data_IF_736708100230
#
_entry.id   IF_736708100230
#
_cell.length_a   1.000
_cell.length_b   1.000
_cell.length_c   1.000
_cell.angle_alpha   90.00
_cell.angle_beta   90.00
_cell.angle_gamma   90.00
#
_symmetry.space_group_name_H-M   'P 1'
#
loop_
_entity.id
_entity.type
_entity.pdbx_description
1 polymer ?
#
# COMPACT_ATOMS: atom_id res chain seq x y z
N UNK A 1 -28.25 10.40 -7.07
CA UNK A 1 -27.77 9.17 -5.80
C UNK A 1 -26.46 9.21 -5.36
N UNK A 2 -24.91 9.61 -6.14
CA UNK A 2 -23.80 9.48 -5.86
C UNK A 2 -23.74 11.09 -4.75
N UNK A 3 -24.62 11.68 -4.93
CA UNK A 3 -24.15 12.82 -4.17
C UNK A 3 -24.98 12.52 -2.44
N UNK A 4 -26.08 12.05 -2.69
CA UNK A 4 -27.11 11.70 -1.10
C UNK A 4 -25.85 10.88 -0.32
N UNK A 5 -25.59 9.79 -0.88
CA UNK A 5 -24.25 8.99 -0.60
C UNK A 5 -22.83 9.69 0.11
N UNK A 6 -22.58 10.98 -0.75
CA UNK A 6 -21.73 11.44 -0.18
C UNK A 6 -21.64 12.02 0.71
N UNK A 7 -23.12 12.95 0.69
CA UNK A 7 -23.53 13.91 2.26
C UNK A 7 -23.59 12.68 3.24
N UNK A 8 -24.31 11.57 3.01
CA UNK A 8 -24.43 10.46 4.38
C UNK A 8 -22.65 10.08 5.18
N UNK A 9 -21.92 9.99 4.22
CA UNK A 9 -20.76 9.66 4.51
C UNK A 9 -20.00 10.45 5.39
N UNK A 10 -20.08 11.90 4.49
CA UNK A 10 -19.88 13.32 5.77
C UNK A 10 -20.66 13.38 7.17
N UNK A 11 -21.56 13.12 6.60
CA UNK A 11 -22.23 13.57 8.55
C UNK A 11 -21.72 11.75 9.02
N UNK A 12 -21.02 10.98 8.79
CA UNK A 12 -20.74 10.13 9.71
C UNK A 12 -19.53 10.18 10.32
N UNK A 13 -18.77 10.73 8.73
CA UNK A 13 -17.13 11.26 9.46
C UNK A 13 -17.08 12.53 10.02
N UNK A 14 -17.89 13.69 10.43
CA UNK A 14 -17.92 14.40 11.00
C UNK A 14 -18.42 14.00 12.71
N UNK A 15 -19.35 12.80 12.75
CA UNK A 15 -19.51 12.69 13.69
C UNK A 15 -17.98 11.68 14.58
N UNK A 16 -17.43 10.57 13.49
CA UNK A 16 -16.20 10.64 13.93
C UNK A 16 -15.12 11.11 13.88
N UNK A 17 -15.42 12.57 13.69
CA UNK A 17 -14.06 13.69 13.96
C UNK A 17 -14.48 14.27 15.35
N UNK A 18 -15.87 14.41 15.97
CA UNK A 18 -15.69 14.72 17.03
C UNK A 18 -15.11 13.92 18.10
N UNK A 19 -15.20 12.49 17.76
CA UNK A 19 -14.70 11.95 18.62
C UNK A 19 -12.83 11.76 19.13
N UNK A 20 -12.80 12.18 20.45
CA UNK A 20 -11.01 12.09 20.88
C UNK A 20 -10.62 11.18 19.67
N UNK A 21 -9.12 11.29 19.51
CA UNK A 21 -8.27 10.32 18.53
C UNK A 21 -8.44 9.07 19.26
N UNK A 22 -8.04 8.62 20.46
CA UNK A 22 -7.87 7.30 20.90
C UNK A 22 -9.47 6.85 20.91
N UNK A 23 -10.50 7.16 21.03
CA UNK A 23 -11.93 6.87 21.14
C UNK A 23 -11.77 6.37 19.33
N UNK A 24 -11.54 7.39 18.63
CA UNK A 24 -11.40 6.77 16.65
C UNK A 24 -10.80 6.03 16.09
N UNK A 25 -9.47 5.67 16.97
CA UNK A 25 -8.74 3.89 16.41
C UNK A 25 -9.59 2.68 17.20
N UNK A 26 -9.84 3.27 18.47
CA UNK A 26 -10.81 1.75 19.27
C UNK A 26 -12.16 1.79 18.58
N UNK A 27 -12.68 2.42 17.62
CA UNK A 27 -13.69 2.47 16.68
C UNK A 27 -13.41 1.79 15.63
N UNK A 28 -12.11 2.44 14.82
CA UNK A 28 -11.60 1.87 13.78
C UNK A 28 -11.07 -0.14 13.74
N UNK A 29 -10.65 -0.56 15.46
CA UNK A 29 -10.53 -1.64 15.62
C UNK A 29 -11.99 -2.53 15.71
N UNK A 30 -12.69 -1.87 16.21
CA UNK A 30 -14.16 -2.14 16.28
C UNK A 30 -14.86 -2.48 14.69
N UNK A 31 -14.84 -1.93 13.90
CA UNK A 31 -14.84 -2.09 13.04
C UNK A 31 -14.33 -2.91 11.66
N UNK A 32 -12.75 -3.41 12.17
CA UNK A 32 -12.06 -3.99 11.73
C UNK A 32 -12.63 -5.48 12.08
N UNK A 33 -12.88 -5.53 13.27
CA UNK A 33 -13.33 -6.83 13.81
C UNK A 33 -14.98 -7.62 12.95
N UNK A 34 -15.61 -6.17 12.83
CA UNK A 34 -16.94 -6.11 12.34
C UNK A 34 -16.69 -6.61 10.60
N UNK A 35 -15.99 -5.83 10.12
CA UNK A 35 -15.54 -6.15 8.77
C UNK A 35 -14.68 -7.76 8.59
N UNK A 36 -14.32 -7.96 9.26
CA UNK A 36 -14.17 -9.89 9.48
C UNK A 36 -14.66 -10.57 9.70
N UNK A 37 -15.80 -10.15 10.42
CA UNK A 37 -16.94 -10.67 10.58
C UNK A 37 -18.19 -11.15 9.81
N UNK A 38 -18.62 -10.00 9.07
CA UNK A 38 -19.50 -9.54 8.45
C UNK A 38 -19.32 -10.26 6.79
N UNK A 39 -18.06 -9.87 6.84
CA UNK A 39 -17.18 -9.76 4.91
C UNK A 39 -17.15 -11.52 4.45
N UNK A 40 -17.46 -12.35 4.73
CA UNK A 40 -17.31 -13.18 4.60
C UNK A 40 -15.97 -13.69 3.13
N UNK A 41 -16.35 -13.32 2.28
CA UNK A 41 -15.45 -13.56 1.10
C UNK A 41 -14.18 -12.97 1.12
N UNK A 42 -14.07 -11.83 2.34
CA UNK A 42 -12.57 -10.82 2.40
C UNK A 42 -11.94 -11.99 3.06
N UNK A 43 -12.51 -12.31 4.33
CA UNK A 43 -11.99 -12.87 5.53
C UNK A 43 -11.59 -14.76 4.78
N UNK A 44 -12.54 -14.51 4.06
CA UNK A 44 -11.80 -16.34 2.78
C UNK A 44 -10.68 -15.75 2.74
N UNK A 45 -10.70 -15.28 1.22
CA UNK A 45 -9.46 -14.66 0.87
C UNK A 45 -8.04 -14.50 1.65
N UNK A 46 -8.37 -13.54 2.70
CA UNK A 46 -7.27 -13.33 4.15
C UNK A 46 -6.86 -15.02 4.52
N UNK A 47 -7.60 -15.54 4.62
CA UNK A 47 -7.20 -17.16 5.67
C UNK A 47 -6.36 -18.05 4.69
N UNK A 48 -7.25 -18.14 3.15
CA UNK A 48 -6.55 -18.53 2.26
C UNK A 48 -5.26 -18.38 1.76
N UNK A 49 -5.25 -17.36 1.85
CA UNK A 49 -3.08 -16.26 1.68
C UNK A 49 -2.78 -16.58 2.46
N UNK A 50 -3.13 -16.78 3.56
CA UNK A 50 -2.30 -16.80 5.13
C UNK A 50 -1.47 -18.16 5.52
N UNK A 51 -2.44 -19.09 5.30
CA UNK A 51 -2.35 -20.27 4.79
C UNK A 51 -1.51 -21.08 3.64
N UNK A 52 -1.45 -20.24 2.26
CA UNK A 52 -0.70 -20.68 1.51
C UNK A 52 0.75 -20.08 1.89
N UNK A 53 0.80 -18.79 2.48
CA UNK A 53 2.00 -18.37 2.74
C UNK A 53 3.11 -18.14 3.93
N UNK A 54 1.97 -19.22 4.88
CA UNK A 54 2.58 -19.43 6.29
C UNK A 54 2.12 -21.13 6.59
N UNK A 55 2.52 -22.26 5.72
CA UNK A 55 1.75 -23.30 5.87
C UNK A 55 1.89 -24.00 7.21
N UNK A 56 3.19 -24.13 7.62
CA UNK A 56 3.84 -24.12 8.96
C UNK A 56 2.92 -23.30 10.46
N UNK A 57 2.08 -22.35 9.76
CA UNK A 57 0.87 -22.07 11.02
C UNK A 57 -0.17 -22.45 11.58
N UNK A 58 -0.58 -22.58 12.91
CA UNK A 58 -1.98 -23.44 13.03
C UNK A 58 -2.85 -22.52 12.36
N UNK A 59 -4.08 -23.18 12.57
CA UNK A 59 -5.47 -22.33 11.94
C UNK A 59 -5.62 -21.12 12.76
N UNK A 60 -5.21 -21.09 14.41
CA UNK A 60 -5.28 -20.53 15.60
C UNK A 60 -4.73 -19.28 15.25
N UNK A 61 -3.37 -19.29 14.97
CA UNK A 61 -2.23 -18.37 14.43
C UNK A 61 -2.54 -17.34 12.93
N UNK A 62 -3.25 -18.11 12.20
CA UNK A 62 -3.54 -17.83 10.97
C UNK A 62 -4.83 -17.07 10.97
N UNK A 63 -5.94 -17.27 12.13
CA UNK A 63 -6.97 -16.42 12.28
C UNK A 63 -6.63 -15.26 12.77
N UNK A 64 -5.99 -15.23 14.07
CA UNK A 64 -5.50 -14.34 15.01
C UNK A 64 -4.88 -13.40 13.79
N UNK A 65 -3.73 -13.48 12.56
CA UNK A 65 -3.31 -12.47 11.84
C UNK A 65 -3.87 -12.12 11.37
N UNK A 66 -4.83 -12.90 10.32
CA UNK A 66 -6.43 -12.20 9.44
C UNK A 66 -6.71 -11.26 10.10
N UNK A 67 -6.88 -11.60 11.78
CA UNK A 67 -8.18 -10.31 11.82
C UNK A 67 -7.34 -9.14 12.56
N UNK A 68 -6.13 -9.50 12.75
CA UNK A 68 -5.21 -8.12 13.42
C UNK A 68 -4.96 -7.39 11.79
N UNK A 69 -4.74 -8.16 10.67
CA UNK A 69 -4.62 -7.43 9.27
C UNK A 69 -5.91 -6.58 9.07
N UNK A 70 -7.09 -7.17 9.27
CA UNK A 70 -8.55 -6.54 9.13
C UNK A 70 -8.30 -4.91 10.14
N UNK A 71 -8.11 -5.05 11.03
CA UNK A 71 -8.01 -4.25 12.30
C UNK A 71 -6.94 -3.35 11.56
N UNK A 72 -5.71 -3.22 11.46
CA UNK A 72 -4.93 -2.46 11.26
C UNK A 72 -5.27 -1.35 9.92
N UNK A 73 -5.65 -2.36 9.20
CA UNK A 73 -6.09 -1.84 7.31
C UNK A 73 -7.48 -1.00 7.89
N UNK A 74 -8.39 -1.08 8.32
CA UNK A 74 -9.50 -0.06 8.80
C UNK A 74 -8.95 1.02 9.60
N UNK A 75 -8.32 1.07 10.46
CA UNK A 75 -7.84 1.85 11.34
C UNK A 75 -7.26 2.67 10.51
N UNK A 76 -6.25 2.41 9.90
CA UNK A 76 -5.31 2.80 8.48
C UNK A 76 -5.80 3.93 7.35
N UNK A 77 -7.45 3.12 6.88
CA UNK A 77 -8.08 3.68 6.19
C UNK A 77 -8.92 5.02 6.97
N UNK A 78 -9.40 5.10 8.03
CA UNK A 78 -9.89 5.47 8.74
C UNK A 78 -8.78 6.82 9.33
N UNK A 79 -7.72 6.67 9.77
CA UNK A 79 -6.49 7.53 10.02
C UNK A 79 -6.72 8.52 8.78
N UNK A 80 -6.55 8.59 7.55
CA UNK A 80 -6.57 9.23 6.67
C UNK A 80 -7.74 10.27 6.44
N UNK A 81 -8.58 10.36 7.29
CA UNK A 81 -9.59 11.09 7.31
C UNK A 81 -8.90 12.15 8.30
N UNK A 82 -8.12 11.82 9.16
CA UNK A 82 -7.82 13.15 9.93
C UNK A 82 -6.14 13.12 9.99
N UNK A 83 -5.55 12.91 9.13
CA UNK A 83 -4.10 12.25 8.89
C UNK A 83 -3.28 13.35 9.23
N UNK A 84 -3.38 14.49 8.64
CA UNK A 84 -3.25 16.02 8.32
C UNK A 84 -2.99 16.36 10.42
N UNK A 85 -4.07 16.41 10.85
CA UNK A 85 -3.87 16.50 12.56
C UNK A 85 -3.39 15.45 13.26
N UNK A 86 -3.56 14.62 12.42
CA UNK A 86 -2.25 13.03 13.05
C UNK A 86 -1.00 13.39 13.48
N UNK A 87 -0.02 14.23 11.95
CA UNK A 87 1.07 14.19 11.78
C UNK A 87 1.34 15.39 12.79
N UNK A 88 0.20 16.33 13.21
CA UNK A 88 0.95 17.62 13.36
C UNK A 88 1.60 17.01 15.47
N UNK A 89 1.68 16.29 15.63
CA UNK A 89 2.50 15.19 17.03
C UNK A 89 3.31 14.72 16.30
N UNK A 90 4.38 15.07 16.75
CA UNK A 90 5.74 14.58 16.17
C UNK A 90 5.92 13.15 16.62
N UNK A 91 4.89 12.54 17.89
CA UNK A 91 5.15 11.62 18.42
C UNK A 91 4.88 10.39 17.72
N UNK A 92 3.49 10.92 16.96
CA UNK A 92 3.01 9.63 16.26
C UNK A 92 4.19 9.20 14.75
N UNK A 93 4.57 9.92 14.12
CA UNK A 93 5.67 8.92 13.33
C UNK A 93 7.03 9.01 13.99
N UNK A 94 7.36 7.94 13.47
CA UNK A 94 9.21 7.67 13.50
C UNK A 94 9.58 6.78 12.06
N UNK A 95 10.94 7.60 11.69
CA UNK A 95 11.24 7.28 10.32
C UNK A 95 12.48 7.18 10.61
N UNK A 96 12.65 5.44 10.27
CA UNK A 96 14.06 4.97 9.97
C UNK A 96 14.50 4.75 8.88
N UNK A 97 15.78 5.52 8.58
CA UNK A 97 16.69 5.70 7.71
C UNK A 97 16.13 6.72 6.78
N UNK A 98 15.80 7.82 7.07
CA UNK A 98 15.47 8.73 6.11
C UNK A 98 16.00 9.12 5.19
N UNK A 99 17.47 9.63 5.82
CA UNK A 99 18.31 9.50 5.12
C UNK A 99 18.61 9.27 3.61
N UNK A 100 18.18 7.84 3.72
CA UNK A 100 18.63 7.53 2.11
C UNK A 100 17.69 7.83 1.06
N UNK A 101 16.51 8.07 1.38
CA UNK A 101 15.40 9.01 0.81
C UNK A 101 15.80 10.41 0.38
N UNK A 102 16.33 11.12 1.36
CA UNK A 102 17.19 12.83 1.20
C UNK A 102 17.96 12.99 0.61
N UNK A 103 18.57 11.59 0.67
CA UNK A 103 20.13 11.43 -0.16
C UNK A 103 19.64 10.99 -2.32
N UNK A 104 18.56 10.45 -2.18
CA UNK A 104 18.44 10.18 -3.44
C UNK A 104 17.59 11.50 -3.79
N UNK A 105 17.16 12.04 -3.35
CA UNK A 105 16.13 12.98 -4.13
C UNK A 105 17.47 13.96 -3.83
N UNK A 106 18.70 14.14 -3.04
CA UNK A 106 19.45 15.37 -3.48
C UNK A 106 20.30 15.16 -4.74
N UNK A 107 20.04 13.87 -5.61
CA UNK A 107 20.83 13.13 -6.92
C UNK A 107 20.13 14.05 -8.31
N UNK A 108 19.93 15.03 -8.11
CA UNK A 108 19.23 15.91 -9.60
C UNK A 108 18.32 14.94 -10.24
N UNK A 109 17.94 13.80 -9.80
CA UNK A 109 17.12 13.04 -10.79
C UNK A 109 15.94 12.93 -10.24
N UNK A 110 14.84 12.55 -10.96
CA UNK A 110 13.58 11.55 -10.29
C UNK A 110 14.00 10.54 -9.33
N UNK A 111 13.08 10.31 -8.02
CA UNK A 111 13.28 9.15 -7.07
C UNK A 111 12.39 8.41 -7.41
N UNK A 112 12.31 7.07 -7.94
CA UNK A 112 11.25 6.14 -7.68
C UNK A 112 11.52 5.27 -6.59
N UNK A 113 10.16 5.27 -5.60
CA UNK A 113 9.83 4.60 -4.56
C UNK A 113 9.12 3.48 -4.67
N UNK A 114 9.25 2.36 -5.02
CA UNK A 114 8.38 1.17 -4.94
C UNK A 114 7.81 1.18 -3.24
N UNK A 115 6.24 0.76 -3.05
CA UNK A 115 5.89 1.04 -1.67
C UNK A 115 4.75 -0.49 -2.00
N UNK A 116 4.04 -0.70 -0.83
CA UNK A 116 3.27 -2.01 -0.50
C UNK A 116 2.41 -1.67 0.53
N UNK A 117 1.01 -2.38 0.22
CA UNK A 117 0.10 -1.92 1.02
C UNK A 117 -0.29 -2.62 2.22
N UNK A 118 0.55 -2.40 2.96
CA UNK A 118 1.27 -2.53 4.75
C UNK A 118 0.86 -0.96 5.90
N UNK A 119 0.63 -1.87 6.73
CA UNK A 119 0.47 -0.55 8.05
C UNK A 119 -0.56 0.77 7.03
N UNK A 120 0.02 1.93 7.78
CA UNK A 120 -0.53 3.56 6.85
C UNK A 120 -0.40 3.90 5.27
N UNK A 121 -0.87 3.30 4.39
CA UNK A 121 0.09 3.12 2.90
C UNK A 121 0.35 4.76 2.92
N UNK A 122 -0.54 5.65 3.20
CA UNK A 122 -0.48 7.20 3.71
C UNK A 122 0.97 7.98 4.11
N UNK A 123 1.10 7.05 4.80
CA UNK A 123 2.14 7.86 5.73
C UNK A 123 3.77 7.70 5.30
N UNK A 124 3.98 6.38 4.64
CA UNK A 124 5.03 6.68 3.61
C UNK A 124 5.35 7.49 2.55
N UNK A 125 4.79 8.35 2.48
CA UNK A 125 4.49 9.72 2.11
C UNK A 125 5.46 10.82 2.39
N UNK A 126 5.36 10.66 4.12
CA UNK A 126 6.00 11.54 4.99
C UNK A 126 7.88 11.39 4.95
N UNK A 127 8.23 10.40 4.56
CA UNK A 127 9.79 9.93 4.64
C UNK A 127 10.31 11.05 3.83
N UNK A 128 9.70 11.78 2.25
CA UNK A 128 10.23 12.73 1.57
C UNK A 128 10.51 13.77 2.03
N UNK A 129 10.43 14.34 3.27
CA UNK A 129 10.78 15.90 3.90
C UNK A 129 9.18 16.58 3.08
N UNK A 130 10.47 17.86 2.83
CA UNK A 130 9.95 18.69 1.56
C UNK A 130 9.56 18.40 0.04
N UNK A 131 10.21 16.75 -0.10
CA UNK A 131 10.04 16.67 -1.92
C UNK A 131 8.80 16.20 -2.14
N UNK A 132 8.01 17.04 -3.17
CA UNK A 132 6.67 16.71 -3.39
C UNK A 132 6.34 15.62 -4.05
N UNK A 133 5.36 14.17 -3.41
CA UNK A 133 5.42 12.65 -3.81
C UNK A 133 4.39 12.60 -4.86
N UNK A 134 4.54 11.84 -5.83
CA UNK A 134 3.24 11.83 -7.04
C UNK A 134 3.14 10.13 -6.60
N UNK A 135 1.57 9.63 -6.73
CA UNK A 135 1.49 8.41 -6.92
C UNK A 135 -0.18 8.03 -7.54
N UNK A 136 -0.09 6.76 -7.66
CA UNK A 136 -1.45 6.40 -8.89
C UNK A 136 -2.34 5.68 -8.31
N UNK A 137 -3.73 6.52 -8.31
CA UNK A 137 -4.29 5.67 -7.84
C UNK A 137 -5.65 5.26 -8.46
N UNK A 138 -6.48 4.37 -8.62
CA UNK A 138 -8.15 4.36 -9.28
C UNK A 138 -8.69 5.34 -8.90
N UNK A 139 -9.35 5.90 -10.35
CA UNK A 139 -10.56 6.75 -9.65
C UNK A 139 -11.40 6.23 -8.74
N UNK A 140 -12.26 6.68 -7.73
CA UNK A 140 -13.66 6.19 -7.30
C UNK A 140 -14.75 5.92 -8.07
N UNK A 141 -15.52 5.56 -7.53
CA UNK A 141 -16.95 4.73 -9.14
C UNK A 141 -18.11 6.29 -8.37
N UNK A 142 -18.09 6.76 -7.02
CA UNK A 142 -18.55 8.13 -6.68
C UNK A 142 -17.46 9.70 -6.91
N UNK A 143 -17.48 10.35 -7.82
CA UNK A 143 -17.04 11.41 -8.15
C UNK A 143 -16.61 12.46 -6.56
N UNK A 144 -18.10 13.01 -6.05
CA UNK A 144 -18.00 13.65 -4.80
C UNK A 144 -16.84 12.95 -3.83
N UNK A 145 -17.39 11.56 -3.97
CA UNK A 145 -16.38 10.53 -2.73
C UNK A 145 -14.74 10.85 -3.21
N UNK A 146 -14.43 10.59 -4.51
CA UNK A 146 -12.93 10.55 -5.06
C UNK A 146 -12.55 12.14 -4.83
N UNK A 147 -13.39 13.18 -5.02
CA UNK A 147 -12.75 14.63 -5.22
C UNK A 147 -12.30 15.10 -3.40
N UNK A 148 -13.45 14.35 -2.58
CA UNK A 148 -13.02 14.61 -1.04
C UNK A 148 -11.90 13.86 -0.68
N UNK A 149 -11.69 12.25 -0.78
CA UNK A 149 -10.52 11.75 -0.81
C UNK A 149 -9.01 12.47 -0.96
N UNK A 150 -9.00 12.71 -2.45
CA UNK A 150 -8.21 13.24 -3.04
C UNK A 150 -7.73 14.61 -2.52
N UNK A 151 -8.78 15.62 -2.17
CA UNK A 151 -8.28 16.78 -0.96
C UNK A 151 -7.56 16.27 -0.18
N UNK A 152 -7.87 15.30 0.58
CA UNK A 152 -7.57 15.04 2.02
C UNK A 152 -6.26 14.89 2.27
N UNK A 153 -6.17 13.93 0.84
CA UNK A 153 -4.40 13.44 0.42
C UNK A 153 -3.62 14.70 0.32
N UNK A 154 -3.89 15.18 -0.46
CA UNK A 154 -3.25 16.71 -0.73
C UNK A 154 -2.72 17.46 0.16
N UNK A 155 -3.69 17.67 1.15
CA UNK A 155 -3.45 18.53 2.55
C UNK A 155 -2.51 18.04 3.32
N UNK A 156 -2.63 16.60 3.64
CA UNK A 156 -1.65 16.38 4.32
C UNK A 156 -0.05 15.91 4.38
N UNK A 157 0.04 15.42 2.76
CA UNK A 157 1.59 15.50 2.98
C UNK A 157 1.83 15.71 1.45
N UNK A 158 1.76 16.80 1.04
CA UNK A 158 1.92 17.36 -0.09
C UNK A 158 2.37 16.25 -1.63
N UNK A 159 1.21 15.59 -1.21
CA UNK A 159 1.21 14.43 -2.53
C UNK A 159 0.09 14.66 -3.26
N UNK A 160 0.09 14.46 -4.66
CA UNK A 160 -0.42 14.20 -5.80
C UNK A 160 -0.46 13.01 -6.54
N UNK A 161 -1.80 12.62 -6.41
CA UNK A 161 -2.24 11.30 -7.06
C UNK A 161 -2.65 12.25 -8.19
N UNK A 162 -2.24 11.08 -8.95
CA UNK A 162 -2.54 10.63 -10.71
C UNK A 162 -3.48 9.60 -10.37
N UNK A 163 -4.82 10.24 -11.31
CA UNK A 163 -5.74 8.69 -11.19
C UNK A 163 -5.26 8.02 -12.81
N UNK A 164 -5.09 6.85 -12.54
CA UNK A 164 -5.12 5.74 -13.69
C UNK A 164 -5.81 5.89 -14.55
N UNK A 165 -4.99 5.74 -15.84
CA UNK A 165 -5.56 6.43 -17.09
C UNK A 165 -4.63 5.63 -18.06
N UNK A 166 -4.66 6.04 -19.37
CA UNK A 166 -3.96 5.83 -20.71
C UNK A 166 -2.88 6.65 -20.76
N UNK A 167 -3.08 7.66 -20.13
CA UNK A 167 -1.27 8.94 -20.14
C UNK A 167 -1.10 8.31 -19.04
N UNK A 168 -1.31 7.85 -17.72
CA UNK A 168 -0.75 7.62 -16.80
C UNK A 168 0.96 7.41 -16.80
N UNK A 169 1.36 6.51 -17.96
CA UNK A 169 2.74 6.38 -17.73
C UNK A 169 3.40 8.28 -18.14
N UNK A 170 3.29 8.49 -19.09
CA UNK A 170 3.51 10.00 -19.73
C UNK A 170 3.08 11.25 -18.93
N UNK A 171 2.50 11.05 -17.73
CA UNK A 171 2.56 11.85 -16.94
C UNK A 171 3.59 11.88 -15.95
N UNK A 172 3.57 10.17 -15.31
CA UNK A 172 5.10 9.89 -14.62
C UNK A 172 6.06 10.09 -14.85
N UNK A 173 6.66 9.89 -16.67
CA UNK A 173 7.51 10.06 -17.15
C UNK A 173 7.70 11.83 -16.99
N UNK A 174 6.87 12.62 -17.14
CA UNK A 174 6.97 14.13 -16.90
C UNK A 174 7.11 14.59 -16.05
N UNK A 175 6.70 13.92 -14.93
CA UNK A 175 6.87 14.14 -13.00
C UNK A 175 8.29 13.72 -13.03
N UNK A 176 8.52 12.74 -13.19
CA UNK A 176 10.22 12.35 -13.09
C UNK A 176 11.38 13.26 -13.32
N UNK A 177 10.88 14.14 -14.99
CA UNK A 177 12.10 14.61 -15.18
C UNK A 177 11.37 16.37 -14.95
N UNK A 178 10.81 16.25 -13.72
CA UNK A 178 10.46 17.72 -13.17
C UNK A 178 11.13 17.39 -11.38
N UNK A 179 12.29 16.24 -11.52
CA UNK A 179 12.60 15.75 -10.09
C UNK A 179 11.99 15.18 -9.29
N UNK A 180 10.31 14.89 -9.24
CA UNK A 180 10.13 14.50 -8.26
C UNK A 180 9.97 12.88 -7.85
N UNK A 181 9.73 12.81 -6.55
CA UNK A 181 9.45 11.45 -6.39
C UNK A 181 8.34 10.62 -6.47
N UNK A 182 7.87 9.47 -7.27
CA UNK A 182 7.42 8.35 -7.25
C UNK A 182 7.29 7.71 -6.73
N UNK A 183 5.86 7.04 -6.13
CA UNK A 183 5.69 6.12 -5.02
C UNK A 183 4.52 5.15 -5.99
N UNK A 184 5.50 4.06 -6.18
CA UNK A 184 4.04 2.74 -6.96
C UNK A 184 3.64 1.96 -5.65
N UNK A 185 2.81 1.19 -5.87
CA UNK A 185 2.33 0.20 -4.98
C UNK A 185 2.78 -1.57 -6.01
N UNK A 186 3.58 -1.81 -5.15
CA UNK A 186 4.52 -2.58 -6.00
C UNK A 186 4.27 -4.49 -6.20
N UNK A 187 3.32 -4.38 -4.77
CA UNK A 187 3.05 -5.56 -4.33
C UNK A 187 1.22 -6.72 -4.26
N UNK A 188 0.57 -5.99 -5.28
CA UNK A 188 -0.35 -6.47 -5.84
C UNK A 188 -0.09 -7.02 -6.98
N UNK A 189 -1.43 -7.94 -7.58
CA UNK A 189 -1.42 -8.68 -8.88
C UNK A 189 -1.95 -7.45 -9.69
N UNK A 190 -1.00 -7.54 -10.80
CA UNK A 190 -1.39 -6.55 -11.74
C UNK A 190 -0.80 -7.65 -13.22
N UNK A 191 -0.48 -6.69 -14.33
CA UNK A 191 -0.48 -7.13 -15.54
C UNK A 191 1.13 -6.71 -15.23
N UNK A 192 2.42 -7.55 -15.52
CA UNK A 192 3.74 -7.00 -16.00
C UNK A 192 5.01 -8.51 -15.51
N UNK A 193 5.39 -8.59 -14.54
CA UNK A 193 5.95 -9.66 -14.49
C UNK A 193 5.64 -10.56 -13.72
N UNK A 194 6.39 -11.90 -13.76
CA UNK A 194 5.95 -13.71 -13.43
C UNK A 194 6.69 -13.84 -12.38
N UNK A 195 5.95 -13.65 -11.08
CA UNK A 195 7.14 -13.73 -9.92
C UNK A 195 6.78 -15.18 -9.34
N UNK A 196 7.50 -15.64 -8.32
CA UNK A 196 7.40 -16.56 -7.59
C UNK A 196 7.40 -15.71 -6.09
N UNK A 197 6.28 -15.77 -4.87
CA UNK A 197 5.67 -14.80 -3.95
C UNK A 197 5.40 -15.53 -3.35
N UNK A 198 6.24 -16.22 -1.89
CA UNK A 198 5.54 -17.05 -0.99
C UNK A 198 5.31 -18.51 -1.31
N UNK A 199 6.48 -19.16 -2.29
CA UNK A 199 6.67 -20.12 -2.78
C UNK A 199 5.91 -20.52 -3.96
N UNK A 200 4.71 -19.68 -4.50
CA UNK A 200 3.93 -19.45 -5.32
C UNK A 200 3.54 -18.62 -6.88
N UNK A 201 3.62 -18.93 -7.86
CA UNK A 201 3.57 -18.50 -9.04
C UNK A 201 2.66 -17.44 -8.95
N UNK A 202 2.57 -16.10 -9.24
CA UNK A 202 1.94 -14.72 -9.62
C UNK A 202 2.68 -14.09 -10.31
N UNK A 203 1.28 -12.78 -10.68
CA UNK A 203 1.99 -11.77 -11.01
C UNK A 203 2.20 -10.30 -10.35
N UNK A 204 3.03 -9.64 -10.85
CA UNK A 204 3.58 -8.20 -10.15
C UNK A 204 4.03 -7.07 -10.91
N UNK A 205 3.60 -5.83 -10.52
CA UNK A 205 2.95 -4.49 -11.63
C UNK A 205 5.24 -4.12 -11.33
N UNK A 206 5.80 -4.07 -12.76
CA UNK A 206 6.59 -4.27 -12.90
C UNK A 206 6.99 -2.36 -13.64
N UNK A 207 6.38 -1.65 -13.22
CA UNK A 207 6.29 -0.07 -14.03
C UNK A 207 6.98 1.09 -13.04
N UNK A 208 7.34 0.40 -11.54
CA UNK A 208 8.48 1.10 -10.80
C UNK A 208 9.84 0.61 -10.82
N UNK A 209 10.07 -0.79 -11.21
CA UNK A 209 10.97 -1.42 -11.74
C UNK A 209 11.60 -0.51 -12.98
N UNK A 210 10.91 -0.89 -13.96
CA UNK A 210 10.89 -0.82 -14.93
C UNK A 210 11.09 1.17 -15.86
N UNK A 211 10.66 1.97 -14.72
CA UNK A 211 11.14 3.38 -14.72
C UNK A 211 12.53 3.64 -14.42
N UNK A 212 12.95 3.17 -12.89
CA UNK A 212 14.08 2.98 -12.47
C UNK A 212 15.15 2.73 -13.74
N UNK A 213 14.74 1.33 -14.01
CA UNK A 213 15.74 1.21 -15.06
C UNK A 213 15.93 2.13 -15.96
N UNK A 214 15.23 2.18 -17.14
CA UNK A 214 15.02 3.01 -17.84
C UNK A 214 15.73 3.91 -17.98
N UNK A 215 15.19 4.89 -17.08
CA UNK A 215 15.82 6.74 -16.82
C UNK A 215 16.91 6.62 -15.46
N UNK A 216 17.68 5.17 -15.10
CA UNK A 216 18.76 5.31 -14.59
C UNK A 216 18.45 6.02 -13.43
N UNK A 217 17.35 5.67 -12.53
CA UNK A 217 16.94 6.41 -11.06
C UNK A 217 17.22 6.17 -9.85
N UNK A 218 17.43 6.57 -9.02
CA UNK A 218 17.34 6.25 -7.71
C UNK A 218 16.37 5.14 -7.05
N UNK A 219 16.37 4.05 -6.80
CA UNK A 219 15.20 3.17 -6.42
C UNK A 219 15.48 2.64 -4.64
N UNK A 220 14.28 3.13 -4.26
CA UNK A 220 13.63 2.57 -2.45
C UNK A 220 12.52 1.63 -2.64
N UNK A 221 12.29 0.88 -1.62
CA UNK A 221 11.47 0.79 -0.94
C UNK A 221 11.10 1.26 0.30
N UNK A 222 9.71 2.09 0.31
CA UNK A 222 9.00 2.58 1.52
C UNK A 222 7.99 1.84 1.89
N UNK A 223 8.20 1.35 3.05
CA UNK A 223 6.79 0.85 4.27
C UNK A 223 6.98 1.11 4.93
N UNK A 224 5.57 0.76 6.06
CA UNK A 224 5.50 0.82 7.12
C UNK A 224 4.78 -0.26 8.24
N UNK A 225 4.82 0.05 9.88
CA UNK A 225 3.81 -0.50 10.19
C UNK A 225 3.01 0.27 11.18
N UNK A 226 1.88 0.11 11.70
CA UNK A 226 0.96 0.73 12.50
C UNK A 226 1.14 0.00 13.72
N UNK A 227 1.64 0.42 15.07
CA UNK A 227 1.88 -0.05 15.67
C UNK A 227 0.38 -0.44 16.80
N UNK A 228 0.77 -1.08 17.89
CA UNK A 228 -0.18 -1.19 18.59
C UNK A 228 -0.65 0.28 19.51
N UNK A 229 0.11 1.05 19.82
CA UNK A 229 -0.17 1.83 20.73
C UNK A 229 -0.74 3.39 19.46
N UNK A 230 -1.11 2.96 18.30
CA UNK A 230 -1.58 3.66 17.44
C UNK A 230 -0.39 4.97 16.94
N UNK A 231 0.76 4.44 16.87
CA UNK A 231 1.69 5.15 16.43
C UNK A 231 2.22 4.26 15.12
N UNK A 232 2.83 5.43 14.21
CA UNK A 232 3.60 5.04 12.82
C UNK A 232 5.30 4.86 12.78
N UNK A 233 5.57 3.28 12.93
CA UNK A 233 7.27 3.80 11.83
C UNK A 233 7.02 3.23 10.61
N UNK A 234 7.89 4.03 9.73
CA UNK A 234 8.32 4.47 8.56
C UNK A 234 9.80 3.49 8.23
N UNK A 235 9.63 2.99 7.51
CA UNK A 235 11.24 2.33 6.79
C UNK A 235 11.80 2.51 5.68
N UNK A 236 12.14 3.32 5.57
CA UNK A 236 12.99 3.52 4.16
C UNK A 236 14.22 2.46 3.93
N UNK A 237 14.24 1.55 3.02
CA UNK A 237 15.67 1.33 2.30
C UNK A 237 16.76 1.73 2.28
N UNK A 238 17.70 1.04 1.99
CA UNK A 238 19.08 1.45 1.27
C UNK A 238 18.42 1.61 -0.10
N UNK A 239 18.91 2.44 -0.91
CA UNK A 239 19.13 2.48 -2.46
C UNK A 239 19.51 1.45 -3.00
N UNK A 240 18.24 0.30 -3.72
CA UNK A 240 18.24 -0.84 -4.40
C UNK A 240 18.63 -0.99 -5.64
N UNK A 241 20.08 -1.15 -5.32
CA UNK A 241 20.88 -1.67 -6.62
C UNK A 241 20.23 -2.34 -7.45
N UNK A 242 19.62 -1.87 -9.09
CA UNK A 242 19.25 -3.03 -9.72
C UNK A 242 20.01 -3.19 -10.76
N UNK A 243 19.75 -4.95 -11.25
CA UNK A 243 20.79 -5.27 -11.97
C UNK A 243 21.03 -4.83 -13.55
N UNK A 244 21.54 -5.10 -14.45
CA UNK A 244 21.37 -4.30 -16.09
C UNK A 244 22.29 -5.39 -16.52
N UNK A 245 21.71 -6.45 -17.34
CA UNK A 245 22.29 -7.36 -18.08
C UNK A 245 23.13 -7.07 -19.93
N UNK A 246 21.93 -5.72 -19.79
CA UNK A 246 21.90 -5.63 -21.25
C UNK A 246 20.57 -5.56 -22.02
N UNK A 247 19.42 -6.63 -21.64
CA UNK A 247 18.68 -7.22 -21.95
C UNK A 247 17.15 -6.75 -21.13
N UNK A 248 17.11 -5.58 -21.47
CA UNK A 248 15.92 -5.07 -20.65
C UNK A 248 14.48 -5.65 -20.09
N UNK A 249 14.14 -6.90 -21.23
CA UNK A 249 13.33 -7.12 -20.47
C UNK A 249 13.61 -8.62 -19.39
N UNK A 250 14.28 -8.61 -19.55
CA UNK A 250 14.72 -9.74 -18.16
C UNK A 250 15.88 -9.13 -17.12
N UNK A 251 16.29 -8.20 -17.45
CA UNK A 251 16.47 -6.63 -16.41
C UNK A 251 14.88 -6.80 -15.60
N UNK A 252 14.31 -6.37 -16.18
CA UNK A 252 12.97 -5.88 -15.62
C UNK A 252 12.65 -7.16 -14.80
N UNK A 253 12.58 -8.43 -15.19
CA UNK A 253 12.22 -9.46 -15.09
C UNK A 253 12.98 -9.85 -13.32
N UNK A 254 14.08 -10.04 -13.12
CA UNK A 254 14.71 -10.32 -12.16
C UNK A 254 14.41 -9.33 -11.32
N UNK A 255 14.91 -7.79 -11.44
CA UNK A 255 14.87 -6.80 -10.71
C UNK A 255 13.30 -6.94 -10.02
N UNK A 256 11.96 -7.06 -10.56
CA UNK A 256 10.71 -7.30 -9.84
C UNK A 256 10.74 -8.14 -8.88
N UNK A 257 10.99 -9.46 -9.13
CA UNK A 257 11.44 -10.78 -8.68
C UNK A 257 12.69 -10.49 -7.38
N UNK A 258 13.28 -9.85 -7.56
CA UNK A 258 14.35 -9.03 -6.17
C UNK A 258 13.95 -8.20 -5.09
N UNK A 259 12.63 -7.10 -5.90
CA UNK A 259 11.95 -6.44 -4.80
C UNK A 259 11.09 -7.05 -4.45
N UNK A 260 10.32 -7.70 -4.65
CA UNK A 260 9.36 -9.04 -4.01
C UNK A 260 9.70 -9.77 -3.35
N UNK A 261 10.95 -10.16 -3.34
CA UNK A 261 11.57 -11.09 -2.39
C UNK A 261 12.40 -10.17 -1.21
N UNK A 262 12.45 -8.90 -1.28
CA UNK A 262 12.54 -8.00 -0.16
C UNK A 262 11.11 -7.84 0.87
N UNK A 263 9.90 -7.57 -0.23
CA UNK A 263 8.59 -7.50 0.62
C UNK A 263 8.16 -8.60 1.04
N UNK A 264 8.54 -10.04 0.60
CA UNK A 264 8.03 -11.15 1.29
C UNK A 264 8.85 -11.04 2.77
N UNK A 265 10.26 -10.85 3.13
CA UNK A 265 10.90 -10.74 3.97
C UNK A 265 10.23 -9.66 4.84
N UNK A 266 9.84 -8.67 4.54
CA UNK A 266 8.85 -7.82 5.31
C UNK A 266 7.95 -7.87 5.36
N UNK A 267 7.06 -8.95 4.96
CA UNK A 267 5.98 -9.42 5.64
C UNK A 267 5.93 -10.52 6.47
N UNK A 268 7.02 -11.61 6.40
CA UNK A 268 7.16 -12.66 7.12
C UNK A 268 7.47 -11.97 8.33
N UNK A 269 8.29 -10.84 8.89
CA UNK A 269 8.71 -9.97 9.99
C UNK A 269 7.27 -9.58 10.67
N UNK A 270 6.36 -9.08 9.82
CA UNK A 270 5.01 -8.31 10.43
C UNK A 270 3.57 -9.00 9.73
N UNK A 271 3.30 -9.61 9.71
CA UNK A 271 2.11 -10.74 8.77
C UNK A 271 1.34 -9.76 9.11
N UNK A 272 0.98 -9.55 10.46
CA UNK A 272 -0.31 -8.93 10.82
C UNK A 272 -0.59 -7.52 9.98
N UNK A 273 0.47 -7.12 9.27
CA UNK A 273 0.57 -5.24 8.55
C UNK A 273 0.06 -5.21 7.59
N UNK A 274 0.34 -6.97 6.53
CA UNK A 274 -0.18 -6.46 5.14
C UNK A 274 -1.47 -7.01 5.08
N UNK A 275 -2.23 -6.38 3.88
CA UNK A 275 -3.34 -6.40 3.21
C UNK A 275 -3.95 -8.14 2.55
N UNK A 276 -4.04 -8.94 3.49
CA UNK A 276 -4.46 -9.72 3.15
C UNK A 276 -5.58 -10.21 2.37
N UNK A 277 -6.79 -9.53 2.59
CA UNK A 277 -8.04 -9.66 2.01
C UNK A 277 -8.00 -9.65 0.70
N UNK A 278 -7.06 -8.49 0.40
CA UNK A 278 -6.61 -8.86 -1.83
C UNK A 278 -6.21 -10.17 -1.79
N UNK A 279 -7.27 -10.44 -3.30
CA UNK A 279 -6.99 -11.85 -3.77
C UNK A 279 -5.62 -11.62 -4.54
N UNK A 280 -4.60 -12.13 -3.65
CA UNK A 280 -3.25 -11.80 -4.91
C UNK A 280 -2.95 -12.91 -5.47
N UNK A 281 -2.97 -14.41 -5.39
CA UNK A 281 -2.95 -15.09 -6.04
C UNK A 281 -3.79 -15.81 -7.09
N UNK A 282 -5.46 -15.56 -6.70
CA UNK A 282 -6.70 -15.88 -7.22
C UNK A 282 -7.42 -17.21 -6.57
N UNK A 283 -6.70 -17.29 -5.51
CA UNK A 283 -7.22 -18.62 -4.33
C UNK A 283 -8.30 -18.85 -4.33
N UNK A 284 -8.47 -17.37 -3.93
CA UNK A 284 -10.15 -17.39 -3.66
C UNK A 284 -11.38 -17.70 -4.65
N UNK A 285 -11.34 -16.67 -6.05
CA UNK A 285 -11.70 -17.18 -7.50
C UNK A 285 -11.36 -18.51 -7.96
N UNK A 286 -10.54 -19.46 -7.75
CA UNK A 286 -10.42 -20.75 -8.14
C UNK A 286 -10.94 -21.81 -7.21
N UNK A 287 -11.09 -21.33 -5.49
CA UNK A 287 -11.96 -22.34 -4.89
C UNK A 287 -13.41 -22.21 -5.12
N UNK A 288 -13.90 -21.05 -5.83
CA UNK A 288 -14.88 -20.16 -6.17
C UNK A 288 -15.77 -21.15 -7.49
N UNK A 289 -14.62 -21.49 -8.21
CA UNK A 289 -14.78 -22.35 -9.22
C UNK A 289 -14.77 -23.39 -9.27
N UNK A 290 -14.13 -24.37 -8.54
CA UNK A 290 -14.04 -25.86 -7.54
C UNK A 290 -15.21 -26.04 -7.38
N UNK A 291 -16.03 -25.23 -6.65
CA UNK A 291 -17.56 -25.60 -6.10
C UNK A 291 -18.47 -25.54 -7.26
N UNK A 292 -18.49 -24.45 -8.19
CA UNK A 292 -19.35 -24.83 -8.91
C UNK A 292 -19.16 -25.81 -9.99
N UNK A 293 -18.10 -26.12 -10.06
CA UNK A 293 -18.23 -27.55 -11.00
C UNK A 293 -18.00 -29.12 -10.43
N UNK A 294 -18.74 -28.74 -9.08
CA UNK A 294 -18.97 -29.77 -8.05
C UNK A 294 -20.50 -30.29 -7.99
N UNK A 295 -21.23 -29.13 -8.47
CA UNK A 295 -22.96 -29.05 -8.44
C UNK A 295 -23.25 -29.21 -9.46
#
# INVERSE_FOLDING_TARGET
MYYIQYIVARFFIFLLLLLPEKMRFKFGDFLGNLTYKLIKSRRMTALMNLKMAFPEKSDEEIEKIARKSFRIMIKAFLCSLWFDKYLKNPKNIKIINQESMLNACKKDKGVMAATMHMGNMEASTVCTGEYKIITVAKKQRNPYINNYITRLRGKANYMEVIEKDERTSRVLISKLREKKVIALFSDHRDKGAIINFFGKETKAPSGAVSMALKFDLPFLLVYNTFNDDNTITIYVTDEIELKKTGNFKEDVQNNVQYLINIMEDVIRKHPEQWMWFHDRWNSFREYKRSLKNKN
#
